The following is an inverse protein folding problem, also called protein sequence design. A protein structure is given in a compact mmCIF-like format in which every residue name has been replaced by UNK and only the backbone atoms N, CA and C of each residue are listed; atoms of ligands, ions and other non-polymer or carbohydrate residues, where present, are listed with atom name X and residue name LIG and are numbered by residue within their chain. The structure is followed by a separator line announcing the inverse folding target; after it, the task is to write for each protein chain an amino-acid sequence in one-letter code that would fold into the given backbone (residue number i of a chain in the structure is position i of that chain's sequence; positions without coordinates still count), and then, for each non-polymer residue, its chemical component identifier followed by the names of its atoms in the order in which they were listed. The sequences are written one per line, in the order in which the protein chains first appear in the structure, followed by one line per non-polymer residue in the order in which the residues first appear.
data_IF_540980805157
#
_entry.id   IF_540980805157
#
_cell.length_a   1.000
_cell.length_b   1.000
_cell.length_c   1.000
_cell.angle_alpha   90.00
_cell.angle_beta   90.00
_cell.angle_gamma   90.00
#
_symmetry.space_group_name_H-M   'P 1'
#
loop_
_entity.id
_entity.type
_entity.pdbx_description
1 polymer ?
#
# COMPACT_ATOMS: atom_id res chain seq x y z
N UNK A 1 -20.14 28.70 15.99
CA UNK A 1 -18.63 28.69 16.53
C UNK A 1 -18.04 27.62 15.46
N UNK A 2 -17.14 28.18 13.66
CA UNK A 2 -16.63 27.62 12.83
C UNK A 2 -15.48 26.72 13.45
N UNK A 3 -15.32 26.10 12.58
CA UNK A 3 -13.89 24.54 13.05
C UNK A 3 -13.18 24.70 11.62
N UNK A 4 -11.95 24.22 11.75
CA UNK A 4 -11.08 24.34 10.49
C UNK A 4 -10.40 23.10 10.71
N UNK A 5 -10.13 22.03 10.22
CA UNK A 5 -9.43 20.33 10.29
C UNK A 5 -8.42 20.95 9.34
N UNK A 6 -7.09 20.75 9.44
CA UNK A 6 -6.09 20.70 8.80
C UNK A 6 -4.96 19.73 8.96
N UNK A 7 -4.39 18.91 8.20
CA UNK A 7 -3.25 17.94 7.84
C UNK A 7 -1.87 19.06 8.31
N UNK A 8 -1.25 18.56 8.97
CA UNK A 8 -0.01 19.45 9.48
C UNK A 8 1.11 18.53 9.91
N UNK A 9 2.10 17.97 8.58
CA UNK A 9 2.80 17.73 8.40
C UNK A 9 3.87 18.33 7.49
N UNK A 10 4.45 19.61 7.91
CA UNK A 10 5.56 20.36 7.13
C UNK A 10 7.17 19.57 7.76
N UNK A 11 8.08 19.43 6.45
CA UNK A 11 9.22 19.58 7.32
C UNK A 11 10.55 20.80 7.63
N UNK A 12 11.18 20.84 8.50
CA UNK A 12 11.94 21.78 8.75
C UNK A 12 11.98 22.88 6.73
N UNK A 13 12.76 22.21 5.90
CA UNK A 13 13.01 22.65 4.57
C UNK A 13 11.00 23.40 3.91
N UNK A 14 10.24 23.11 4.70
CA UNK A 14 9.27 23.48 3.90
C UNK A 14 8.59 24.56 5.17
N UNK A 15 9.42 24.77 6.20
CA UNK A 15 9.26 26.29 7.29
C UNK A 15 7.98 27.90 6.44
N UNK A 16 8.95 28.13 5.33
CA UNK A 16 8.16 28.95 4.42
C UNK A 16 6.91 28.86 4.61
N UNK A 17 6.08 27.85 3.50
CA UNK A 17 4.97 27.41 3.26
C UNK A 17 4.28 26.78 4.61
N UNK A 18 4.63 26.28 5.13
CA UNK A 18 4.05 26.46 6.89
C UNK A 18 3.72 27.66 7.26
N UNK A 19 4.60 28.62 7.41
CA UNK A 19 4.49 30.04 7.61
C UNK A 19 3.39 30.78 7.09
N UNK A 20 3.49 30.81 5.76
CA UNK A 20 2.05 31.13 4.96
C UNK A 20 0.81 30.80 5.29
N UNK A 21 0.92 28.93 5.32
CA UNK A 21 -0.82 28.53 5.61
C UNK A 21 -0.83 29.20 7.13
N UNK A 22 -0.30 29.11 8.08
CA UNK A 22 -0.26 29.06 9.66
C UNK A 22 -0.75 31.04 9.87
N UNK A 23 -0.54 31.74 8.59
CA UNK A 23 -0.72 33.52 8.26
C UNK A 23 -1.70 33.56 8.36
N UNK A 24 -2.32 32.80 6.70
CA UNK A 24 -3.34 32.81 5.97
C UNK A 24 -4.50 32.81 7.18
N UNK A 25 -4.40 31.48 7.72
CA UNK A 25 -5.42 30.87 8.79
C UNK A 25 -5.71 31.66 9.83
N UNK A 26 -4.43 32.55 10.41
CA UNK A 26 -4.56 33.20 11.33
C UNK A 26 -5.24 34.82 11.28
N UNK A 27 -4.70 35.34 10.23
CA UNK A 27 -5.18 36.57 9.37
C UNK A 27 -6.82 36.81 9.60
N UNK A 28 -7.47 35.25 8.68
CA UNK A 28 -8.75 34.71 9.00
C UNK A 28 -9.54 34.50 10.18
N UNK A 29 -8.79 35.17 11.48
CA UNK A 29 -8.99 34.52 12.52
C UNK A 29 -9.48 33.37 13.29
N UNK A 30 -8.32 32.12 12.81
CA UNK A 30 -8.02 30.81 13.08
C UNK A 30 -7.20 30.89 13.68
N UNK A 31 -7.10 30.07 15.06
CA UNK A 31 -6.54 30.00 16.28
C UNK A 31 -6.57 28.44 16.84
N UNK A 32 -5.20 27.68 16.99
CA UNK A 32 -4.71 26.46 17.51
C UNK A 32 -4.04 26.95 18.16
N UNK A 33 -4.49 26.12 19.71
CA UNK A 33 -3.42 25.66 21.08
C UNK A 33 -2.40 25.15 20.97
N UNK A 34 -2.71 23.61 20.32
CA UNK A 34 -1.62 22.71 20.30
C UNK A 34 -1.77 22.62 18.63
N UNK A 35 -0.62 22.24 17.78
CA UNK A 35 -0.52 22.00 16.24
C UNK A 35 -0.07 20.13 16.57
N UNK A 36 -1.01 19.18 15.46
CA UNK A 36 -0.75 17.91 15.49
C UNK A 36 -0.84 17.52 14.48
N UNK A 37 -0.68 16.42 13.72
CA UNK A 37 -0.87 15.97 12.46
C UNK A 37 -2.13 16.18 11.67
N UNK A 38 -3.06 15.78 12.68
CA UNK A 38 -4.77 16.65 12.83
C UNK A 38 -4.82 18.35 13.32
N UNK A 39 -4.52 18.67 13.01
CA UNK A 39 -5.04 20.03 13.73
C UNK A 39 -6.59 20.82 13.49
N UNK A 40 -7.19 21.28 14.94
CA UNK A 40 -8.25 21.62 14.66
C UNK A 40 -7.77 22.79 15.10
N UNK A 41 -8.48 24.05 14.13
CA UNK A 41 -8.68 25.11 14.16
C UNK A 41 -9.84 26.17 14.69
N UNK A 42 -9.86 26.87 15.61
CA UNK A 42 -10.88 26.96 16.12
C UNK A 42 -11.02 28.67 16.06
N UNK A 43 -12.12 29.02 14.94
CA UNK A 43 -12.13 30.83 14.66
C UNK A 43 -12.64 31.64 15.85
N UNK A 44 -11.72 32.77 16.05
CA UNK A 44 -11.76 33.86 17.03
C UNK A 44 -11.71 34.98 16.14
N UNK A 45 -12.42 35.94 17.13
CA UNK A 45 -12.68 37.65 16.82
C UNK A 45 -11.75 38.62 16.67
N UNK A 46 -10.62 37.65 16.33
CA UNK A 46 -9.14 38.79 16.16
C UNK A 46 -8.32 37.92 15.17
N UNK A 47 -7.59 38.89 14.44
CA UNK A 47 -6.34 37.56 13.92
C UNK A 47 -5.77 37.52 14.87
N UNK A 48 -4.63 36.24 14.44
CA UNK A 48 -3.64 35.67 15.47
C UNK A 48 -2.51 35.82 14.01
N UNK A 49 -0.73 35.88 14.95
CA UNK A 49 0.09 36.25 14.00
C UNK A 49 0.79 34.74 14.46
N UNK A 50 1.24 33.94 13.61
CA UNK A 50 1.96 32.48 13.89
C UNK A 50 3.44 32.63 13.56
N UNK A 51 4.15 32.63 14.38
CA UNK A 51 5.95 32.79 14.23
C UNK A 51 6.54 31.38 14.22
N UNK A 52 7.65 30.84 13.20
CA UNK A 52 8.03 29.73 13.43
C UNK A 52 9.57 30.02 13.52
N UNK A 53 10.41 29.21 14.70
CA UNK A 53 11.72 29.53 14.69
C UNK A 53 12.62 28.03 14.63
N UNK A 54 14.06 28.04 14.88
CA UNK A 54 14.24 26.58 15.13
C UNK A 54 15.33 26.42 16.04
N UNK A 55 15.60 25.94 17.32
CA UNK A 55 16.59 25.79 17.84
C UNK A 55 16.77 23.85 18.07
N UNK A 56 17.76 23.72 18.25
CA UNK A 56 18.17 22.39 18.17
C UNK A 56 18.85 22.21 20.16
N UNK A 57 17.92 21.61 20.28
CA UNK A 57 18.00 21.13 22.04
C UNK A 57 19.39 20.57 22.30
N UNK A 58 20.06 21.28 23.29
CA UNK A 58 21.55 20.48 23.91
C UNK A 58 21.38 20.41 25.29
N UNK A 59 22.37 18.88 25.54
CA UNK A 59 22.28 18.39 26.76
C UNK A 59 22.83 16.78 26.83
N UNK A 60 23.19 16.37 27.61
CA UNK A 60 23.86 15.34 27.88
C UNK A 60 22.70 14.33 28.33
N UNK A 61 21.74 14.53 29.01
CA UNK A 61 20.79 13.80 29.95
C UNK A 61 19.41 14.39 29.43
N UNK A 62 18.68 13.63 29.67
CA UNK A 62 16.95 13.90 29.55
C UNK A 62 16.69 15.08 29.99
N UNK A 63 17.32 15.74 31.51
CA UNK A 63 16.78 16.95 32.19
C UNK A 63 17.54 18.30 31.33
N UNK A 64 18.58 17.87 31.36
CA UNK A 64 19.44 19.17 30.25
C UNK A 64 18.70 19.63 29.40
N UNK A 65 18.76 18.53 28.24
CA UNK A 65 17.65 18.83 27.23
C UNK A 65 16.42 19.42 27.30
N UNK A 66 15.33 19.16 28.71
CA UNK A 66 14.21 19.93 28.98
C UNK A 66 14.41 21.06 29.40
N UNK A 67 15.30 21.38 30.32
CA UNK A 67 16.30 23.20 30.58
C UNK A 67 16.46 23.62 29.64
N UNK A 68 17.03 23.17 28.52
CA UNK A 68 17.16 24.21 27.22
C UNK A 68 16.47 24.38 26.02
N UNK A 69 15.67 23.31 26.24
CA UNK A 69 13.83 24.08 25.35
C UNK A 69 13.29 24.91 26.27
N UNK A 70 13.09 24.70 27.87
CA UNK A 70 12.27 25.66 28.59
C UNK A 70 13.01 26.91 28.48
N UNK A 71 14.01 26.79 28.43
CA UNK A 71 15.01 28.29 28.20
C UNK A 71 14.66 28.81 27.19
N UNK A 72 14.43 28.25 25.85
CA UNK A 72 14.45 28.61 24.54
C UNK A 72 13.31 29.23 24.31
N UNK A 73 11.90 28.28 24.47
CA UNK A 73 10.44 29.01 24.98
C UNK A 73 10.48 29.91 25.66
N UNK A 74 11.17 29.77 26.85
CA UNK A 74 10.85 31.45 27.61
C UNK A 74 11.25 32.81 27.25
N UNK A 75 12.19 32.63 26.29
CA UNK A 75 12.40 33.99 25.34
C UNK A 75 11.39 34.29 24.64
N UNK A 76 10.57 33.63 23.92
CA UNK A 76 9.13 34.16 23.18
C UNK A 76 8.08 34.48 24.30
N UNK A 77 7.75 33.56 25.30
CA UNK A 77 6.93 33.90 26.30
C UNK A 77 7.11 35.14 27.14
N UNK A 78 7.92 35.08 27.17
CA UNK A 78 8.51 36.98 27.22
C UNK A 78 8.38 38.20 27.00
N UNK A 79 8.63 37.35 25.59
CA UNK A 79 7.80 39.14 24.35
C UNK A 79 6.11 38.77 23.88
N UNK A 80 5.47 38.18 24.85
CA UNK A 80 4.29 37.74 25.30
C UNK A 80 3.61 36.66 24.10
N UNK A 81 4.68 36.21 23.39
CA UNK A 81 4.11 34.75 22.35
C UNK A 81 3.67 33.50 23.21
N UNK A 82 2.21 33.16 22.52
CA UNK A 82 2.66 31.76 22.90
C UNK A 82 3.06 30.32 22.39
N UNK A 83 3.48 29.48 22.74
CA UNK A 83 4.06 28.25 22.48
C UNK A 83 2.96 27.42 21.99
N UNK A 84 2.90 27.13 21.11
CA UNK A 84 2.36 26.15 20.57
C UNK A 84 2.79 24.73 19.87
N UNK A 85 3.64 24.43 19.45
CA UNK A 85 4.05 22.98 18.90
C UNK A 85 5.80 23.21 18.66
N UNK A 86 6.09 22.12 18.48
CA UNK A 86 7.45 21.43 18.35
C UNK A 86 7.47 20.52 17.42
N UNK A 87 8.29 20.16 16.68
CA UNK A 87 8.70 18.93 15.74
C UNK A 87 10.25 19.47 15.04
N UNK A 88 11.07 17.82 15.08
CA UNK A 88 12.27 18.30 14.67
C UNK A 88 12.95 19.33 14.36
N UNK A 89 12.97 20.11 15.40
CA UNK A 89 13.53 21.54 15.79
C UNK A 89 12.74 22.34 15.66
N UNK A 90 11.75 22.62 14.79
CA UNK A 90 11.27 23.74 14.64
C UNK A 90 9.95 23.52 15.62
N UNK A 91 10.20 25.06 16.01
CA UNK A 91 9.14 25.43 17.16
C UNK A 91 8.21 26.58 15.95
N UNK A 92 6.86 26.52 17.06
CA UNK A 92 5.51 27.30 15.97
C UNK A 92 5.31 28.48 17.10
N UNK A 93 4.92 29.41 17.22
CA UNK A 93 4.53 30.09 18.42
C UNK A 93 2.99 31.04 18.08
N UNK A 94 2.31 31.70 18.36
CA UNK A 94 0.90 32.52 18.08
C UNK A 94 0.93 33.81 18.92
N UNK A 95 0.61 34.98 18.10
CA UNK A 95 0.95 36.04 19.25
C UNK A 95 -0.89 36.86 18.89
N UNK A 96 -1.47 37.56 19.70
CA UNK A 96 -2.35 38.20 19.32
C UNK A 96 -1.82 39.57 18.51
N UNK A 97 -0.91 40.22 18.74
CA UNK A 97 0.26 41.54 18.03
C UNK A 97 0.93 40.91 17.02
N UNK A 98 0.57 41.97 15.94
CA UNK A 98 1.80 42.20 14.83
C UNK A 98 2.72 42.43 15.31
N UNK A 99 3.68 41.26 15.47
CA UNK A 99 5.40 41.61 15.73
C UNK A 99 6.25 41.49 14.96
N UNK A 100 6.84 42.91 14.29
CA UNK A 100 7.86 42.63 13.60
C UNK A 100 9.18 41.84 13.66
N UNK A 101 9.24 40.65 12.80
CA UNK A 101 10.57 39.69 13.17
C UNK A 101 11.34 39.18 11.76
N UNK A 102 12.43 39.55 11.88
CA UNK A 102 13.69 38.76 11.00
C UNK A 102 14.23 37.48 11.77
N UNK A 103 13.71 36.61 11.03
CA UNK A 103 13.87 35.12 11.04
C UNK A 103 15.80 35.35 11.50
N UNK A 104 16.07 34.61 12.93
CA UNK A 104 17.49 34.41 13.64
C UNK A 104 18.17 33.42 12.63
N UNK A 105 18.59 33.40 11.15
CA UNK A 105 19.20 32.84 10.68
C UNK A 105 20.90 33.12 11.10
N UNK A 106 21.29 34.28 11.99
CA UNK A 106 22.60 34.53 12.09
C UNK A 106 22.91 33.23 12.57
N UNK A 107 22.65 32.37 13.40
CA UNK A 107 23.29 31.41 14.32
C UNK A 107 23.40 30.41 13.60
N UNK A 108 23.79 30.04 12.51
CA UNK A 108 24.33 28.80 12.04
C UNK A 108 24.76 27.55 11.86
N UNK A 109 25.00 27.48 13.38
CA UNK A 109 25.01 26.53 14.37
C UNK A 109 24.51 25.53 14.91
N UNK A 110 23.03 25.82 14.91
CA UNK A 110 21.68 25.16 15.39
C UNK A 110 21.03 24.51 14.69
N UNK A 111 21.01 24.36 13.39
CA UNK A 111 19.91 24.40 12.65
C UNK A 111 20.26 22.89 11.51
N UNK A 112 20.54 21.86 12.45
CA UNK A 112 20.46 20.05 11.74
C UNK A 112 21.86 20.07 11.49
N UNK A 113 22.19 18.94 11.86
CA UNK A 113 23.82 17.95 11.93
C UNK A 113 23.67 17.50 10.46
N UNK A 114 25.24 17.21 10.24
CA UNK A 114 25.65 16.67 8.74
C UNK A 114 25.22 14.95 8.93
N UNK A 115 24.61 14.39 10.23
CA UNK A 115 24.08 13.34 10.93
C UNK A 115 22.82 13.06 9.66
N UNK A 116 21.91 14.05 10.05
CA UNK A 116 20.77 13.87 9.56
C UNK A 116 20.39 13.92 8.06
N UNK A 117 21.09 14.47 7.51
CA UNK A 117 21.49 14.38 5.87
C UNK A 117 21.73 12.83 5.14
N UNK A 118 22.91 11.97 6.46
CA UNK A 118 23.10 11.14 5.65
C UNK A 118 22.19 10.11 6.33
N UNK A 119 21.49 10.28 7.13
CA UNK A 119 20.18 9.60 7.82
C UNK A 119 19.01 9.71 6.30
N UNK A 120 19.16 10.94 6.21
CA UNK A 120 17.97 10.70 5.32
C UNK A 120 18.31 10.25 3.38
N UNK A 121 19.62 9.91 3.83
CA UNK A 121 20.07 9.73 2.24
C UNK A 121 19.97 7.63 2.66
N UNK A 122 20.30 7.13 4.01
CA UNK A 122 20.66 6.00 4.42
C UNK A 122 18.90 5.57 3.90
N UNK A 123 18.06 6.14 4.36
CA UNK A 123 16.16 6.24 3.97
C UNK A 123 15.78 5.83 2.71
N UNK A 124 16.54 6.99 1.57
CA UNK A 124 15.92 6.92 0.20
C UNK A 124 16.58 5.35 -0.19
N UNK A 125 17.91 5.24 0.39
CA UNK A 125 18.91 3.45 -0.36
C UNK A 125 17.79 2.55 -0.15
N UNK A 126 17.43 2.81 1.55
CA UNK A 126 16.30 1.81 2.43
C UNK A 126 15.08 1.82 1.22
N UNK A 127 14.50 2.71 1.15
CA UNK A 127 13.27 2.61 0.86
C UNK A 127 13.14 2.11 -1.14
N UNK A 128 14.56 2.01 -1.63
CA UNK A 128 14.67 1.76 -2.77
C UNK A 128 14.84 0.27 -2.67
N UNK A 129 15.76 -0.53 -2.20
CA UNK A 129 15.99 -1.81 -1.68
C UNK A 129 14.61 -2.14 -1.30
N UNK A 130 13.39 -1.88 -0.26
CA UNK A 130 12.29 -2.65 0.16
C UNK A 130 11.51 -2.49 -0.71
N UNK A 131 11.28 -1.44 -1.92
CA UNK A 131 10.60 -1.17 -2.90
C UNK A 131 10.98 -2.64 -3.66
N UNK A 132 12.43 -2.75 -4.43
CA UNK A 132 12.65 -3.50 -5.17
C UNK A 132 12.66 -4.78 -4.53
N UNK A 133 12.73 -4.96 -3.70
CA UNK A 133 12.55 -6.83 -3.18
C UNK A 133 10.80 -6.54 -2.89
N UNK A 134 9.63 -5.52 -2.73
CA UNK A 134 8.59 -6.00 -2.29
C UNK A 134 8.04 -6.50 -3.94
N UNK A 135 8.44 -5.13 -4.88
CA UNK A 135 8.21 -5.67 -6.28
C UNK A 135 8.35 -6.74 -6.83
N UNK A 136 9.86 -6.99 -6.85
CA UNK A 136 10.21 -8.35 -7.23
C UNK A 136 9.56 -9.61 -6.57
N UNK A 137 9.61 -9.50 -5.32
CA UNK A 137 9.54 -10.85 -4.50
C UNK A 137 7.66 -10.84 -4.63
N UNK A 138 6.66 -9.66 -4.58
CA UNK A 138 5.47 -10.01 -5.76
C UNK A 138 5.33 -10.15 -6.77
N UNK A 139 5.92 -10.00 -7.37
CA UNK A 139 6.00 -10.59 -8.82
C UNK A 139 6.30 -11.94 -9.31
N UNK A 140 7.26 -12.54 -8.31
CA UNK A 140 7.54 -13.67 -8.44
C UNK A 140 6.38 -14.86 -7.51
N UNK A 141 6.51 -14.29 -6.88
CA UNK A 141 5.11 -14.68 -5.70
C UNK A 141 3.45 -15.24 -6.75
N UNK A 142 3.06 -14.62 -7.84
CA UNK A 142 2.16 -14.43 -8.44
C UNK A 142 1.94 -15.53 -9.22
N UNK A 143 0.43 -16.21 -9.30
CA UNK A 143 0.26 -17.02 -10.02
C UNK A 143 -1.33 -16.72 -10.53
N UNK A 144 -1.86 -17.53 -11.10
CA UNK A 144 -3.51 -17.21 -11.83
C UNK A 144 -4.12 -16.88 -10.61
N UNK A 145 -4.34 -18.05 -10.15
CA UNK A 145 -5.25 -17.42 -8.84
C UNK A 145 -4.80 -16.34 -7.97
N UNK A 146 -3.77 -15.84 -8.00
CA UNK A 146 -3.50 -14.41 -7.49
C UNK A 146 -4.56 -13.72 -7.97
N UNK A 147 -4.97 -13.71 -9.49
CA UNK A 147 -5.56 -12.67 -10.17
C UNK A 147 -7.04 -13.04 -10.23
N UNK A 148 -7.60 -13.58 -9.73
CA UNK A 148 -8.77 -14.15 -10.10
C UNK A 148 -10.01 -13.02 -9.77
N UNK A 149 -9.76 -11.94 -9.16
CA UNK A 149 -10.40 -10.76 -9.12
C UNK A 149 -9.93 -9.34 -9.37
N UNK A 150 -11.04 -8.61 -10.18
CA UNK A 150 -9.80 -7.29 -9.94
C UNK A 150 -9.46 -6.77 -9.23
N UNK A 151 -10.08 -6.51 -7.48
CA UNK A 151 -9.61 -6.06 -6.35
C UNK A 151 -7.93 -6.51 -6.03
N UNK A 152 -7.56 -7.60 -6.31
CA UNK A 152 -6.57 -8.00 -5.85
C UNK A 152 -5.45 -7.41 -7.02
N UNK A 153 -5.65 -7.47 -7.90
CA UNK A 153 -5.11 -6.45 -9.37
C UNK A 153 -4.85 -4.92 -8.57
N UNK A 154 -5.92 -4.18 -8.05
CA UNK A 154 -5.72 -2.74 -7.60
C UNK A 154 -5.27 -3.03 -6.35
N UNK A 155 -4.79 -3.89 -5.56
CA UNK A 155 -4.21 -3.74 -4.42
C UNK A 155 -3.10 -3.91 -4.67
N UNK A 156 -2.61 -4.92 -5.91
CA UNK A 156 -0.75 -4.61 -6.00
C UNK A 156 -0.95 -3.51 -7.01
N UNK A 157 -1.22 -2.94 -7.87
CA UNK A 157 -1.34 -1.74 -8.11
C UNK A 157 -0.75 -0.34 -7.67
N UNK A 158 -1.67 -0.48 -6.05
CA UNK A 158 -2.03 0.75 -5.18
C UNK A 158 -0.69 0.58 -4.23
N UNK A 159 0.00 -1.11 -4.21
CA UNK A 159 1.11 -1.33 -3.31
C UNK A 159 2.07 -0.85 -3.90
N UNK A 160 2.46 -1.46 -5.47
CA UNK A 160 3.48 -0.58 -5.96
C UNK A 160 3.71 0.93 -6.49
N UNK A 161 2.59 1.88 -6.56
CA UNK A 161 2.08 3.08 -6.30
C UNK A 161 2.82 3.40 -5.07
N UNK A 162 2.28 2.76 -3.61
CA UNK A 162 2.60 3.09 -2.73
C UNK A 162 4.36 3.37 -2.38
N UNK A 163 5.31 2.12 -2.83
CA UNK A 163 6.96 1.97 -3.02
C UNK A 163 7.19 3.10 -3.82
N UNK A 164 6.66 3.12 -4.88
CA UNK A 164 7.16 4.40 -5.87
C UNK A 164 6.98 5.70 -4.57
N UNK A 165 5.49 5.59 -4.64
CA UNK A 165 5.43 7.07 -3.53
C UNK A 165 6.34 7.52 -2.22
N UNK A 166 6.53 6.51 -1.92
CA UNK A 166 7.62 6.00 -0.78
C UNK A 166 9.20 6.74 -1.04
N UNK A 167 9.37 6.22 -2.36
CA UNK A 167 10.75 5.89 -3.28
C UNK A 167 11.04 7.82 -2.85
N UNK A 168 10.07 8.03 -3.82
CA UNK A 168 9.55 9.69 -4.46
C UNK A 168 9.72 10.91 -2.71
N UNK A 169 9.25 10.01 -2.17
CA UNK A 169 9.43 11.19 -0.84
C UNK A 169 10.23 11.34 -0.04
N UNK A 170 11.02 9.97 -0.17
CA UNK A 170 12.51 10.37 0.24
C UNK A 170 13.30 10.63 -0.38
N UNK A 171 13.02 11.26 -1.85
CA UNK A 171 14.55 11.45 -2.37
C UNK A 171 14.10 13.01 -2.32
N UNK A 172 13.10 13.56 -2.24
CA UNK A 172 12.33 14.98 -2.18
C UNK A 172 12.99 15.30 -0.89
N UNK A 173 12.65 14.29 0.26
CA UNK A 173 12.95 14.81 1.45
C UNK A 173 14.59 14.69 2.02
N UNK A 174 15.57 13.93 0.94
CA UNK A 174 16.88 14.19 0.75
C UNK A 174 17.31 15.06 -0.03
N UNK A 175 17.31 15.42 -0.98
CA UNK A 175 17.46 16.26 -2.32
C UNK A 175 16.62 17.52 -1.40
N UNK A 176 15.71 18.41 -1.18
CA UNK A 176 15.39 19.68 -0.02
C UNK A 176 16.18 19.93 0.87
N UNK A 177 16.54 17.93 1.63
CA UNK A 177 16.84 18.81 3.28
C UNK A 177 18.94 19.58 2.84
N UNK A 178 19.24 18.58 1.67
CA UNK A 178 20.64 19.38 1.34
C UNK A 178 20.45 20.35 0.88
N UNK A 179 19.43 20.86 0.20
CA UNK A 179 19.33 22.19 -0.60
C UNK A 179 18.91 23.24 -0.12
N UNK A 180 18.36 23.16 1.00
CA UNK A 180 18.10 23.57 2.17
C UNK A 180 19.28 24.34 3.50
N UNK A 181 20.20 23.35 3.85
CA UNK A 181 21.84 23.19 4.03
C UNK A 181 22.17 24.04 3.56
N UNK A 182 22.47 23.79 1.99
CA UNK A 182 23.13 25.17 1.34
C UNK A 182 23.06 26.33 1.48
N UNK A 183 21.48 26.63 1.66
CA UNK A 183 20.87 28.00 1.59
C UNK A 183 21.21 28.25 2.90
N UNK A 184 21.27 27.60 4.43
CA UNK A 184 21.61 28.27 5.20
C UNK A 184 23.21 28.31 5.47
N UNK A 185 24.22 27.69 4.58
CA UNK A 185 25.47 27.76 4.41
C UNK A 185 25.81 28.90 3.91
N UNK A 186 24.84 29.34 2.96
CA UNK A 186 25.25 30.63 1.89
C UNK A 186 23.86 31.66 2.04
N UNK A 187 24.25 32.29 3.12
CA UNK A 187 23.25 33.64 2.89
C UNK A 187 22.77 34.13 1.70
N UNK A 188 22.13 33.53 0.70
CA UNK A 188 21.24 34.82 -0.30
C UNK A 188 20.14 33.94 -1.46
N UNK A 189 19.94 32.47 -0.89
CA UNK A 189 18.67 32.23 -2.00
C UNK A 189 17.38 31.91 -1.29
N UNK A 190 16.42 32.12 -1.64
CA UNK A 190 15.16 31.17 -0.74
C UNK A 190 15.15 30.08 -1.89
N UNK A 191 14.40 28.92 -1.18
CA UNK A 191 14.12 27.63 -1.64
C UNK A 191 13.24 28.27 -2.92
N UNK A 192 13.00 27.64 -4.03
CA UNK A 192 11.65 27.61 -4.66
C UNK A 192 9.88 27.35 -3.93
N UNK A 193 9.27 28.24 -3.40
CA UNK A 193 8.25 28.16 -2.61
C UNK A 193 7.79 27.12 -3.68
N UNK A 194 7.28 27.44 -4.91
CA UNK A 194 6.04 26.56 -5.94
C UNK A 194 6.50 25.43 -5.97
N UNK A 195 7.93 24.98 -6.55
CA UNK A 195 8.36 23.62 -6.63
C UNK A 195 7.93 23.13 -5.05
N UNK A 196 8.24 23.22 -3.76
CA UNK A 196 8.14 22.30 -2.66
C UNK A 196 6.06 22.32 -2.53
N UNK A 197 5.88 23.61 -2.90
CA UNK A 197 3.98 22.90 -2.51
C UNK A 197 3.99 22.26 -4.13
N UNK A 198 4.10 22.21 -5.19
CA UNK A 198 4.05 20.83 -6.35
C UNK A 198 4.26 19.58 -5.74
N UNK A 199 5.33 19.61 -4.97
CA UNK A 199 6.43 17.98 -4.75
C UNK A 199 5.24 17.65 -3.71
N UNK A 200 4.47 18.71 -2.92
CA UNK A 200 3.73 17.91 -1.40
C UNK A 200 2.19 17.98 -2.46
N UNK A 201 2.07 18.45 -3.23
CA UNK A 201 0.50 18.19 -3.38
C UNK A 201 0.85 16.93 -4.33
N UNK A 202 1.84 16.38 -5.44
CA UNK A 202 2.32 15.43 -5.65
C UNK A 202 1.74 14.33 -4.99
N UNK A 203 2.73 14.63 -3.92
CA UNK A 203 2.67 13.45 -2.64
C UNK A 203 1.70 12.97 -2.46
N UNK A 204 0.75 14.09 -1.74
CA UNK A 204 -0.55 13.87 -1.71
C UNK A 204 -1.65 13.44 -2.17
N UNK A 205 -1.98 13.53 -3.50
CA UNK A 205 -2.27 12.77 -4.48
C UNK A 205 -1.94 11.18 -4.86
N UNK A 206 -0.89 11.13 -5.06
CA UNK A 206 -0.37 10.18 -5.04
C UNK A 206 -1.00 8.79 -3.39
N UNK A 207 -0.93 9.66 -2.40
CA UNK A 207 -0.98 8.61 -1.30
C UNK A 207 -2.18 8.35 -1.49
N UNK A 208 -3.13 9.38 -1.45
CA UNK A 208 -4.39 9.21 -1.86
C UNK A 208 -4.60 7.94 -2.39
N UNK A 209 -4.72 8.11 -3.70
CA UNK A 209 -4.48 7.40 -4.84
C UNK A 209 -4.42 5.59 -4.21
N UNK A 210 -3.35 5.99 -3.38
CA UNK A 210 -2.74 4.63 -2.98
C UNK A 210 -3.96 3.52 -2.15
N UNK A 211 -3.98 4.82 -1.09
CA UNK A 211 -5.55 4.34 -0.45
C UNK A 211 -6.26 3.90 -0.95
N UNK A 212 -6.92 4.64 -1.98
CA UNK A 212 -8.28 4.45 -2.81
C UNK A 212 -8.05 2.93 -3.27
N UNK A 213 -7.11 2.84 -4.04
CA UNK A 213 -6.30 1.53 -5.08
C UNK A 213 -6.48 0.14 -3.64
N UNK A 214 -5.99 0.64 -2.95
CA UNK A 214 -5.65 -0.89 -2.04
C UNK A 214 -7.05 -1.03 -1.50
N UNK A 215 -7.97 0.01 -0.63
CA UNK A 215 -8.63 -0.09 0.07
C UNK A 215 -10.55 -0.29 -1.04
N UNK A 216 -10.12 0.16 -2.40
CA UNK A 216 -11.53 0.02 -3.01
C UNK A 216 -10.69 -1.52 -3.66
N UNK A 217 -9.49 -1.75 -3.91
CA UNK A 217 -9.53 -3.26 -4.08
C UNK A 217 -9.90 -4.42 -3.59
N UNK A 218 -9.61 -4.34 -1.81
CA UNK A 218 -10.10 -5.33 -1.08
C UNK A 218 -11.59 -5.40 -1.74
N UNK A 219 -12.11 -3.97 -0.80
CA UNK A 219 -13.86 -4.07 -1.37
C UNK A 219 -14.43 -4.84 -2.47
N UNK A 220 -13.78 -4.51 -3.43
CA UNK A 220 -14.02 -5.14 -4.97
C UNK A 220 -13.85 -6.29 -4.97
N UNK A 221 -12.85 -7.09 -4.26
CA UNK A 221 -12.33 -8.46 -4.24
C UNK A 221 -13.84 -9.06 -3.21
N UNK A 222 -14.31 -8.75 -2.50
CA UNK A 222 -15.31 -9.00 -1.58
C UNK A 222 -16.60 -9.14 -2.57
N UNK A 223 -16.58 -8.17 -2.96
CA UNK A 223 -17.97 -8.13 -4.04
C UNK A 223 -18.08 -9.20 -5.08
N UNK A 224 -16.67 -9.19 -5.54
CA UNK A 224 -16.94 -10.08 -6.72
C UNK A 224 -17.09 -11.82 -6.76
N UNK A 225 -16.40 -11.70 -4.83
CA UNK A 225 -16.50 -13.15 -4.86
C UNK A 225 -18.27 -13.54 -4.54
N UNK A 226 -19.27 -14.46 -5.75
CA UNK A 226 -19.75 -14.88 -5.87
C UNK A 226 -20.14 -16.33 -5.73
N UNK A 227 -21.69 -16.81 -4.89
CA UNK A 227 -22.14 -18.13 -5.08
C UNK A 227 -22.18 -18.58 -6.34
N UNK A 228 -22.51 -19.66 -6.67
CA UNK A 228 -23.85 -20.16 -7.83
C UNK A 228 -24.28 -21.35 -7.32
N UNK A 229 -25.08 -21.48 -8.36
CA UNK A 229 -25.80 -22.90 -8.37
C UNK A 229 -25.26 -23.58 -9.65
N UNK A 230 -25.72 -24.98 -8.99
CA UNK A 230 -25.39 -25.81 -10.25
C UNK A 230 -26.03 -25.95 -11.23
N UNK A 231 -27.04 -25.10 -11.19
CA UNK A 231 -28.00 -25.15 -12.51
C UNK A 231 -27.54 -23.72 -13.77
N UNK A 232 -27.29 -23.36 -13.08
CA UNK A 232 -26.30 -21.36 -13.53
C UNK A 232 -24.70 -22.25 -13.84
N UNK A 233 -24.48 -23.42 -13.62
CA UNK A 233 -22.90 -23.47 -14.31
C UNK A 233 -22.59 -25.05 -13.86
N UNK A 234 -23.00 -25.95 -14.40
CA UNK A 234 -23.17 -27.56 -14.16
C UNK A 234 -21.34 -27.80 -14.16
N UNK A 235 -21.21 -28.57 -12.92
CA UNK A 235 -19.73 -28.95 -12.66
C UNK A 235 -20.26 -30.54 -12.04
N UNK A 236 -18.90 -30.87 -12.99
CA UNK A 236 -19.04 -32.48 -12.25
C UNK A 236 -18.99 -32.64 -10.78
N UNK A 237 -19.79 -33.68 -10.16
CA UNK A 237 -19.65 -34.15 -8.66
C UNK A 237 -19.33 -35.01 -8.23
N UNK A 238 -18.94 -35.28 -7.16
CA UNK A 238 -18.75 -36.84 -6.59
C UNK A 238 -19.67 -37.99 -6.87
N UNK A 239 -21.08 -37.60 -6.97
CA UNK A 239 -22.16 -38.47 -7.11
C UNK A 239 -21.97 -38.69 -8.75
N UNK A 240 -21.62 -38.20 -9.99
CA UNK A 240 -21.71 -38.50 -11.17
C UNK A 240 -20.30 -39.32 -11.41
N UNK A 241 -19.74 -39.63 -9.88
CA UNK A 241 -18.61 -40.32 -10.00
C UNK A 241 -18.88 -41.64 -9.33
N UNK A 242 -20.18 -41.88 -9.23
CA UNK A 242 -20.43 -42.98 -8.45
C UNK A 242 -20.55 -43.30 -6.95
N UNK A 243 -20.06 -42.27 -6.46
CA UNK A 243 -19.33 -42.51 -5.19
C UNK A 243 -21.01 -41.56 -4.54
N UNK A 244 -22.11 -42.36 -4.05
CA UNK A 244 -23.31 -41.87 -3.76
C UNK A 244 -23.38 -41.91 -1.90
N UNK A 245 -22.69 -41.05 -1.52
CA UNK A 245 -22.69 -40.19 0.22
C UNK A 245 -23.20 -39.15 -0.12
N UNK A 246 -23.91 -38.85 1.44
CA UNK A 246 -24.13 -37.43 1.77
C UNK A 246 -23.02 -36.02 1.53
N UNK A 247 -23.41 -35.40 0.10
CA UNK A 247 -22.51 -34.27 0.59
C UNK A 247 -22.39 -33.18 1.29
N UNK A 248 -21.51 -32.26 0.77
CA UNK A 248 -21.95 -30.90 1.09
C UNK A 248 -20.79 -30.28 0.06
N UNK A 249 -21.55 -29.14 -0.50
CA UNK A 249 -21.29 -28.04 -1.85
C UNK A 249 -21.05 -26.91 -1.51
N UNK A 250 -19.67 -26.27 -2.02
CA UNK A 250 -19.12 -24.88 -1.52
C UNK A 250 -18.94 -24.11 -3.00
N UNK A 251 -19.55 -22.82 -3.99
CA UNK A 251 -19.24 -22.56 -4.49
C UNK A 251 -18.76 -21.13 -4.66
N UNK A 252 -17.75 -21.11 -5.43
CA UNK A 252 -17.58 -19.68 -6.00
C UNK A 252 -17.19 -19.05 -7.44
N UNK A 253 -17.34 -18.41 -7.66
CA UNK A 253 -17.26 -18.01 -8.87
C UNK A 253 -16.48 -16.20 -8.57
N UNK A 254 -15.82 -15.82 -9.53
CA UNK A 254 -15.23 -14.66 -9.88
C UNK A 254 -14.81 -14.46 -11.18
N UNK A 255 -14.87 -13.01 -11.55
CA UNK A 255 -14.31 -12.66 -12.58
C UNK A 255 -13.04 -11.41 -12.80
N UNK A 256 -12.18 -11.09 -13.65
CA UNK A 256 -10.81 -10.66 -13.51
C UNK A 256 -11.08 -10.05 -15.04
N UNK A 257 -9.87 -9.23 -15.12
CA UNK A 257 -9.07 -8.50 -17.08
C UNK A 257 -7.71 -10.49 -17.37
N UNK A 258 -7.79 -10.82 -16.17
CA UNK A 258 -6.62 -11.91 -16.41
C UNK A 258 -7.69 -13.14 -16.84
N UNK A 259 -8.56 -13.47 -16.19
CA UNK A 259 -9.50 -14.95 -16.62
C UNK A 259 -11.08 -14.38 -16.02
N UNK A 260 -11.52 -13.70 -17.16
CA UNK A 260 -12.58 -13.57 -17.70
C UNK A 260 -14.16 -14.16 -16.63
N UNK A 261 -14.07 -15.57 -16.58
CA UNK A 261 -14.87 -16.02 -15.77
C UNK A 261 -13.95 -16.98 -15.20
N UNK A 262 -14.06 -17.69 -13.75
CA UNK A 262 -13.54 -18.35 -12.92
C UNK A 262 -14.26 -19.38 -12.03
N UNK A 263 -14.44 -20.43 -12.16
CA UNK A 263 -16.13 -21.46 -10.98
C UNK A 263 -14.94 -21.97 -10.21
N UNK A 264 -14.68 -22.25 -9.19
CA UNK A 264 -14.30 -23.11 -8.29
C UNK A 264 -15.48 -24.11 -7.10
N UNK A 265 -15.66 -25.02 -7.09
CA UNK A 265 -16.42 -26.06 -6.22
C UNK A 265 -15.37 -26.97 -5.38
N UNK A 266 -16.14 -27.16 -3.98
CA UNK A 266 -15.53 -27.63 -3.26
C UNK A 266 -16.63 -28.93 -2.75
N UNK A 267 -16.75 -29.96 -3.04
CA UNK A 267 -17.44 -31.03 -2.73
C UNK A 267 -17.13 -31.97 -1.77
N UNK A 268 -17.34 -32.44 -0.62
CA UNK A 268 -16.50 -32.88 0.13
C UNK A 268 -17.91 -33.92 1.10
N UNK A 269 -17.61 -35.35 1.21
CA UNK A 269 -17.98 -36.41 1.70
C UNK A 269 -17.39 -37.13 2.93
N UNK A 270 -16.79 -36.27 3.94
CA UNK A 270 -15.83 -36.57 5.10
C UNK A 270 -14.43 -37.07 4.38
N UNK A 271 -14.29 -38.15 3.71
CA UNK A 271 -13.26 -38.74 3.23
C UNK A 271 -12.80 -39.05 1.50
N UNK A 272 -13.62 -38.69 0.40
CA UNK A 272 -13.58 -37.93 -0.87
C UNK A 272 -13.95 -36.81 -0.66
N UNK A 273 -13.02 -36.09 -1.29
CA UNK A 273 -12.83 -34.35 -1.45
C UNK A 273 -12.90 -34.47 -3.07
N UNK A 274 -13.65 -33.52 -3.57
CA UNK A 274 -13.05 -33.57 -5.31
C UNK A 274 -13.35 -31.61 -4.91
N UNK A 275 -12.27 -31.19 -5.58
CA UNK A 275 -12.22 -29.57 -5.79
C UNK A 275 -12.08 -29.72 -7.24
N UNK A 276 -12.74 -28.28 -7.91
CA UNK A 276 -12.88 -28.30 -9.21
C UNK A 276 -12.25 -26.68 -9.19
N UNK A 277 -11.65 -26.21 -10.42
CA UNK A 277 -11.27 -25.29 -10.60
C UNK A 277 -11.39 -25.14 -11.88
N UNK A 278 -12.18 -23.99 -12.57
CA UNK A 278 -12.42 -24.22 -13.96
C UNK A 278 -11.62 -22.89 -14.06
N UNK A 279 -11.17 -22.34 -15.24
CA UNK A 279 -10.75 -20.52 -16.26
C UNK A 279 -11.26 -20.34 -17.24
N UNK A 280 -12.07 -19.80 -17.66
CA UNK A 280 -12.53 -19.62 -18.98
C UNK A 280 -11.22 -17.86 -19.03
N UNK A 281 -10.50 -18.53 -19.95
CA UNK A 281 -9.66 -17.57 -20.50
C UNK A 281 -10.08 -16.43 -21.53
N UNK A 282 -9.32 -15.71 -22.13
CA UNK A 282 -9.30 -14.95 -23.18
C UNK A 282 -9.53 -15.43 -24.71
N UNK A 283 -8.12 -16.05 -24.88
CA UNK A 283 -8.02 -16.76 -25.78
C UNK A 283 -7.64 -18.57 -25.68
N UNK A 284 -7.41 -19.41 -26.35
CA UNK A 284 -6.81 -20.91 -26.48
C UNK A 284 -5.12 -20.66 -26.22
N UNK A 285 -4.53 -19.17 -26.76
CA UNK A 285 -3.06 -19.20 -26.62
C UNK A 285 -2.57 -18.99 -25.07
N UNK A 286 -3.54 -18.14 -24.24
CA UNK A 286 -3.79 -18.13 -22.93
C UNK A 286 -3.90 -19.38 -22.28
N UNK A 287 -4.90 -20.44 -22.65
CA UNK A 287 -5.05 -21.43 -21.87
C UNK A 287 -3.66 -22.39 -21.76
N UNK A 288 -3.13 -22.29 -22.62
CA UNK A 288 -2.09 -23.37 -23.57
C UNK A 288 -0.63 -22.50 -22.63
N UNK A 289 -0.53 -21.61 -22.42
CA UNK A 289 0.25 -20.98 -21.34
C UNK A 289 0.09 -20.53 -19.95
N UNK A 290 -1.07 -21.20 -19.77
CA UNK A 290 -1.53 -21.66 -18.18
C UNK A 290 -1.56 -23.10 -17.91
N UNK A 291 -1.31 -23.81 -19.01
CA UNK A 291 -1.07 -25.40 -19.12
C UNK A 291 0.55 -25.36 -18.84
N UNK A 292 1.33 -24.72 -19.65
CA UNK A 292 2.69 -24.60 -19.62
C UNK A 292 3.58 -24.14 -17.95
N UNK A 293 2.32 -23.18 -17.48
CA UNK A 293 2.96 -22.77 -15.90
C UNK A 293 2.49 -24.04 -14.93
N UNK A 294 1.33 -24.52 -14.91
CA UNK A 294 0.90 -25.72 -14.32
C UNK A 294 1.91 -26.60 -14.27
N UNK A 295 2.54 -27.43 -15.17
CA UNK A 295 3.67 -28.68 -16.18
C UNK A 295 5.01 -27.97 -15.28
N UNK A 296 5.40 -26.06 -14.98
CA UNK A 296 6.58 -25.83 -14.72
C UNK A 296 6.94 -25.99 -13.01
N UNK A 297 5.64 -25.61 -12.68
CA UNK A 297 5.31 -25.23 -10.96
C UNK A 297 4.31 -26.74 -10.52
N UNK A 298 4.30 -27.89 -10.44
CA UNK A 298 3.72 -28.60 -9.78
C UNK A 298 3.04 -28.54 -8.67
N UNK A 299 4.56 -28.43 -7.86
CA UNK A 299 4.43 -28.05 -5.90
C UNK A 299 2.89 -27.27 -5.95
N UNK A 300 3.05 -26.43 -6.57
CA UNK A 300 1.48 -25.11 -6.60
C UNK A 300 0.59 -25.84 -6.81
N UNK A 301 0.22 -27.01 -7.02
CA UNK A 301 -1.09 -27.68 -7.73
C UNK A 301 -1.03 -28.68 -7.19
N UNK A 302 -0.87 -29.38 -6.09
CA UNK A 302 -0.74 -30.36 -5.22
C UNK A 302 0.07 -31.86 -5.96
N UNK A 303 0.59 -31.57 -6.36
CA UNK A 303 1.42 -32.49 -7.49
C UNK A 303 3.19 -32.50 -7.18
N UNK A 304 3.99 -33.88 -7.35
CA UNK A 304 5.09 -33.86 -7.57
C UNK A 304 5.71 -33.52 -8.93
N UNK A 305 5.50 -34.61 -9.73
CA UNK A 305 5.27 -35.00 -11.01
C UNK A 305 4.35 -34.75 -11.82
N UNK A 306 4.14 -34.89 -13.13
CA UNK A 306 3.25 -34.49 -14.16
C UNK A 306 3.48 -35.69 -15.17
N UNK A 307 2.62 -36.13 -15.86
CA UNK A 307 2.66 -36.33 -17.06
C UNK A 307 1.54 -35.71 -18.16
N UNK A 308 2.18 -35.63 -19.14
CA UNK A 308 1.51 -34.80 -20.69
C UNK A 308 1.00 -36.26 -21.34
N UNK A 309 -0.50 -35.62 -21.87
CA UNK A 309 -0.78 -36.63 -23.19
C UNK A 309 -2.00 -35.67 -23.84
N UNK A 310 -1.61 -35.02 -24.67
CA UNK A 310 -2.29 -33.80 -25.44
C UNK A 310 -2.32 -33.20 -24.82
N UNK A 311 -3.84 -32.80 -24.53
CA UNK A 311 -4.72 -31.62 -23.85
C UNK A 311 -4.69 -31.75 -22.38
N UNK A 312 -3.91 -32.73 -21.23
CA UNK A 312 -4.31 -33.11 -20.53
C UNK A 312 -3.10 -33.54 -19.41
N UNK A 313 -3.10 -32.68 -18.20
CA UNK A 313 -1.68 -32.77 -17.83
C UNK A 313 -2.21 -33.92 -16.24
N UNK A 314 -1.88 -35.14 -16.67
CA UNK A 314 -2.09 -35.85 -14.92
C UNK A 314 -1.09 -35.61 -13.63
N UNK A 315 -1.29 -35.05 -12.92
CA UNK A 315 -0.74 -35.08 -11.99
C UNK A 315 -0.12 -35.71 -10.56
N UNK A 316 0.81 -36.35 -9.89
CA UNK A 316 0.84 -37.10 -8.91
C UNK A 316 1.53 -36.81 -7.70
N UNK A 317 1.32 -37.53 -6.34
CA UNK A 317 1.90 -37.48 -5.87
C UNK A 317 2.07 -38.81 -5.10
N UNK A 318 3.11 -39.27 -4.38
CA UNK A 318 3.56 -40.38 -3.96
C UNK A 318 3.10 -41.55 -4.98
N UNK A 319 3.11 -41.79 -6.41
CA UNK A 319 2.81 -42.59 -7.61
C UNK A 319 1.15 -42.73 -7.58
N UNK A 320 0.23 -41.83 -6.63
CA UNK A 320 -1.02 -41.69 -6.90
C UNK A 320 -1.43 -40.66 -7.58
N UNK A 321 -2.55 -40.73 -8.33
CA UNK A 321 -3.07 -39.40 -9.08
C UNK A 321 -3.91 -38.80 -7.94
N UNK A 322 -3.18 -37.60 -7.86
CA UNK A 322 -4.30 -36.10 -7.04
C UNK A 322 -4.74 -35.41 -7.62
N UNK A 323 -4.46 -34.96 -9.14
CA UNK A 323 -4.65 -33.92 -9.82
C UNK A 323 -4.35 -34.45 -11.06
N UNK A 324 -5.72 -33.93 -11.97
CA UNK A 324 -6.29 -34.01 -13.57
C UNK A 324 -6.15 -32.57 -13.75
N UNK A 325 -5.37 -32.08 -15.03
CA UNK A 325 -5.93 -30.70 -15.73
C UNK A 325 -6.00 -31.07 -17.39
N UNK A 326 -7.52 -30.21 -17.51
CA UNK A 326 -7.60 -31.02 -18.89
C UNK A 326 -7.89 -29.26 -19.84
N UNK A 327 -7.68 -29.38 -21.05
CA UNK A 327 -7.75 -27.93 -21.13
C UNK A 327 -8.88 -28.23 -22.52
N UNK A 328 -9.37 -27.57 -22.61
CA UNK A 328 -10.46 -28.05 -23.58
C UNK A 328 -10.96 -25.60 -24.43
N UNK A 329 -9.94 -25.70 -25.66
CA UNK A 329 -10.50 -24.33 -26.33
C UNK A 329 -9.36 -23.33 -25.36
N UNK A 330 -10.17 -22.57 -25.31
CA UNK A 330 -9.65 -21.44 -23.96
C UNK A 330 -10.14 -21.74 -22.78
N UNK A 331 -10.38 -22.81 -22.29
CA UNK A 331 -10.97 -23.22 -20.91
C UNK A 331 -9.88 -24.51 -20.58
N UNK A 332 -9.82 -23.91 -18.88
CA UNK A 332 -9.03 -24.80 -18.49
C UNK A 332 -9.48 -25.53 -17.46
N UNK A 333 -9.15 -26.72 -16.95
CA UNK A 333 -10.45 -27.33 -15.99
C UNK A 333 -9.08 -27.90 -14.88
N UNK A 334 -9.14 -27.84 -14.08
CA UNK A 334 -8.28 -28.74 -12.70
C UNK A 334 -9.15 -29.21 -11.50
N UNK A 335 -8.80 -30.75 -11.41
CA UNK A 335 -9.82 -31.55 -10.54
C UNK A 335 -8.74 -31.91 -9.69
N UNK A 336 -8.58 -31.67 -8.69
CA UNK A 336 -7.96 -32.02 -7.56
C UNK A 336 -8.88 -33.15 -6.57
N UNK A 337 -8.08 -34.61 -6.23
CA UNK A 337 -9.04 -35.58 -5.94
C UNK A 337 -8.26 -35.74 -4.19
N UNK A 338 -8.73 -36.17 -3.02
CA UNK A 338 -8.31 -36.89 -1.70
C UNK A 338 -8.88 -38.02 -2.20
N UNK A 339 -8.80 -38.87 -3.06
CA UNK A 339 -8.97 -40.45 -3.22
C UNK A 339 -8.27 -40.45 -4.44
N UNK A 340 -8.45 -42.10 -4.78
CA UNK A 340 -6.92 -42.61 -5.49
C UNK A 340 -9.04 -43.01 -6.64
N UNK A 341 -8.65 -42.00 -7.85
CA UNK A 341 -9.75 -42.25 -8.85
C UNK A 341 -9.32 -43.83 -9.54
N UNK A 342 -10.36 -45.09 -10.13
CA UNK A 342 -10.14 -45.97 -11.33
C UNK A 342 -10.40 -45.29 -12.94
N UNK A 343 -10.05 -46.43 -13.14
CA UNK A 343 -9.69 -45.38 -14.59
C UNK A 343 -10.91 -45.38 -14.91
N UNK A 344 -12.01 -46.23 -14.93
CA UNK A 344 -13.38 -45.86 -15.14
C UNK A 344 -13.78 -44.26 -14.95
N UNK A 345 -13.30 -44.07 -13.70
CA UNK A 345 -13.82 -42.68 -13.19
C UNK A 345 -12.98 -41.58 -13.52
N UNK A 346 -11.26 -41.58 -14.19
CA UNK A 346 -10.60 -40.72 -14.81
C UNK A 346 -11.10 -40.80 -15.91
N UNK A 347 -11.77 -41.53 -16.89
CA UNK A 347 -12.27 -41.57 -18.18
C UNK A 347 -13.44 -40.79 -18.11
N UNK A 348 -14.54 -41.06 -17.33
CA UNK A 348 -15.44 -39.89 -16.78
C UNK A 348 -15.24 -38.55 -16.90
N UNK A 349 -14.29 -38.46 -15.79
CA UNK A 349 -14.07 -37.16 -15.57
C UNK A 349 -13.62 -36.02 -16.95
N UNK A 350 -12.31 -36.86 -17.61
CA UNK A 350 -12.07 -36.63 -19.25
C UNK A 350 -13.20 -35.71 -19.78
N UNK A 351 -14.21 -37.19 -20.12
CA UNK A 351 -15.33 -37.14 -21.23
C UNK A 351 -16.32 -35.77 -20.27
N UNK A 352 -16.17 -35.35 -19.49
CA UNK A 352 -17.44 -34.58 -19.10
C UNK A 352 -16.64 -32.36 -19.54
N UNK A 353 -15.46 -33.13 -19.28
CA UNK A 353 -14.81 -31.53 -19.79
C UNK A 353 -14.09 -31.78 -21.29
N UNK A 354 -14.37 -32.37 -22.10
CA UNK A 354 -13.61 -32.41 -23.12
C UNK A 354 -15.04 -32.00 -24.07
#
# INVERSE_FOLDING_TARGET
MKYQIKIINYRPYEHELFQKKLNQLGQMGYYCRDLSLISIFKQVNHPVYYYIDFHKTFGKNRKEKKADKEAFVKKYIKKSYQFIYNKRDMYVFASQQEKDFQINLKNKKDLIDNIKRIQSFCAFIASLWLAAFFILGSLYAMNIDTFLSYGITFVYAGLVLLCLTAVFRCFVNFYYTKAFYKQLAKKGQPLSYSRLSYFRKIYMICSITCLCLIGGGFVEDTFNAQEFTLKEHPVLTIKDLGINDKSELSTLQHRSFTVPHSYSVLESTNQPMLYTKEYQLHSQKSAKQLMEDFKANPKQYYCTSVKEDHHILYGYQNQKLTTLIIQKENRVVLLSLSFTPTPQQIQKMINYYK
#
